data_IF_280296900805
#
_entry.id   IF_280296900805
#
_cell.length_a   1.000
_cell.length_b   1.000
_cell.length_c   1.000
_cell.angle_alpha   90.00
_cell.angle_beta   90.00
_cell.angle_gamma   90.00
#
_symmetry.space_group_name_H-M   'P 1'
#
loop_
_entity.id
_entity.type
_entity.pdbx_description
1 polymer ?
#
# COMPACT_ATOMS: atom_id res chain seq x y z
N UNK A 1 -19.15 -0.62 -23.88
CA UNK A 1 -17.85 0.13 -23.42
C UNK A 1 -17.22 -1.11 -22.67
N UNK A 2 -15.88 -1.06 -23.68
CA UNK A 2 -15.07 -1.70 -22.83
C UNK A 2 -14.60 -1.06 -21.51
N UNK A 3 -15.14 -2.04 -20.69
CA UNK A 3 -14.44 -1.49 -18.70
C UNK A 3 -12.94 -1.76 -18.81
N UNK A 4 -12.81 -0.64 -18.91
CA UNK A 4 -10.97 -1.03 -18.10
C UNK A 4 -10.82 -1.97 -17.18
N UNK A 5 -9.34 -2.73 -17.02
CA UNK A 5 -8.94 -3.41 -16.31
C UNK A 5 -9.22 -2.77 -14.72
N UNK A 6 -9.29 -3.44 -13.95
CA UNK A 6 -8.88 -3.19 -12.19
C UNK A 6 -7.26 -3.51 -12.47
N UNK A 7 -6.87 -2.43 -11.44
CA UNK A 7 -5.59 -2.49 -11.40
C UNK A 7 -5.25 -2.85 -9.51
N UNK A 8 -4.10 -3.86 -9.64
CA UNK A 8 -3.61 -4.18 -8.13
C UNK A 8 -2.32 -3.56 -7.90
N UNK A 9 -1.77 -2.62 -7.31
CA UNK A 9 -0.54 -1.98 -6.88
C UNK A 9 0.04 -2.82 -5.74
N UNK A 10 1.28 -3.36 -5.82
CA UNK A 10 1.91 -3.96 -4.89
C UNK A 10 3.11 -3.58 -4.57
N UNK A 11 3.08 -2.44 -3.52
CA UNK A 11 4.82 -2.44 -3.29
C UNK A 11 5.65 -3.25 -2.83
N UNK A 12 6.92 -3.00 -2.74
CA UNK A 12 8.16 -3.94 -2.49
C UNK A 12 7.86 -3.92 -0.76
N UNK A 13 8.11 -5.23 0.07
CA UNK A 13 8.17 -4.97 1.23
C UNK A 13 9.99 -4.84 1.07
N UNK A 14 10.16 -4.89 2.55
CA UNK A 14 11.93 -4.53 2.84
C UNK A 14 12.86 -5.52 2.83
N UNK A 15 13.39 -5.27 1.88
CA UNK A 15 14.78 -6.04 0.97
C UNK A 15 14.21 -7.47 0.05
N UNK A 16 12.83 -7.55 -0.38
CA UNK A 16 12.26 -8.40 -1.24
C UNK A 16 12.45 -8.12 -2.51
N UNK A 17 13.18 -8.94 -3.63
CA UNK A 17 13.45 -8.50 -4.70
C UNK A 17 11.72 -8.66 -5.00
N UNK A 18 11.60 -7.51 -6.69
CA UNK A 18 10.24 -7.32 -6.72
C UNK A 18 9.85 -8.85 -7.65
N UNK A 19 10.39 -9.60 -7.60
CA UNK A 19 10.51 -11.03 -8.41
C UNK A 19 9.94 -12.19 -7.08
N UNK A 20 10.45 -12.18 -6.15
CA UNK A 20 10.16 -12.60 -4.48
C UNK A 20 8.94 -12.42 -4.02
N UNK A 21 8.40 -11.09 -4.38
CA UNK A 21 7.20 -10.49 -3.79
C UNK A 21 5.65 -10.36 -4.62
N UNK A 22 6.45 -10.61 -5.90
CA UNK A 22 5.27 -11.51 -6.73
C UNK A 22 4.90 -12.46 -6.64
N UNK A 23 6.13 -13.25 -6.34
CA UNK A 23 6.00 -14.67 -6.50
C UNK A 23 5.31 -15.32 -5.10
N UNK A 24 5.80 -14.80 -3.60
CA UNK A 24 4.84 -14.83 -2.80
C UNK A 24 3.65 -14.21 -1.95
N UNK A 25 3.37 -13.47 -2.96
CA UNK A 25 2.30 -12.69 -2.91
C UNK A 25 0.94 -13.46 -2.85
N UNK A 26 1.36 -14.21 -4.10
CA UNK A 26 0.46 -15.46 -4.22
C UNK A 26 -0.99 -14.80 -5.35
N UNK A 27 0.02 -12.82 -6.00
CA UNK A 27 -1.64 -12.55 -6.59
C UNK A 27 -1.60 -12.75 -8.27
N UNK A 28 -0.71 -12.96 -8.56
CA UNK A 28 -0.65 -13.30 -10.11
C UNK A 28 -1.55 -14.87 -10.26
N UNK A 29 -2.05 -15.88 -9.74
CA UNK A 29 -2.98 -16.79 -10.11
C UNK A 29 -4.49 -15.85 -9.67
N UNK A 30 -4.50 -15.16 -8.74
CA UNK A 30 -5.54 -14.31 -8.18
C UNK A 30 -6.13 -13.24 -9.56
N UNK A 31 -5.24 -12.56 -10.34
CA UNK A 31 -4.96 -11.49 -11.45
C UNK A 31 -5.65 -12.70 -12.52
N UNK A 32 -5.38 -13.53 -12.82
CA UNK A 32 -5.65 -14.54 -13.70
C UNK A 32 -7.54 -14.84 -13.71
N UNK A 33 -7.62 -15.98 -12.29
CA UNK A 33 -8.96 -15.77 -12.61
C UNK A 33 -9.62 -14.84 -12.07
N UNK A 34 -9.62 -13.64 -11.28
CA UNK A 34 -10.30 -12.64 -11.06
C UNK A 34 -10.36 -11.02 -12.47
N UNK A 35 -10.01 -11.30 -13.25
CA UNK A 35 -8.90 -10.69 -14.10
C UNK A 35 -9.10 -9.01 -14.10
N UNK A 36 -8.24 -9.06 -13.12
CA UNK A 36 -7.10 -7.57 -12.55
C UNK A 36 -5.68 -7.77 -13.45
N UNK A 37 -5.08 -6.53 -13.30
CA UNK A 37 -3.75 -6.43 -14.02
C UNK A 37 -2.99 -6.19 -12.06
N UNK A 38 -2.42 -6.75 -12.18
CA UNK A 38 -1.14 -6.50 -11.66
C UNK A 38 0.21 -5.37 -11.17
N UNK A 39 0.48 -4.39 -10.82
CA UNK A 39 1.83 -3.81 -10.70
C UNK A 39 2.58 -3.48 -9.80
N UNK A 40 3.64 -4.52 -10.13
CA UNK A 40 5.01 -4.74 -8.68
C UNK A 40 5.48 -3.65 -9.14
N UNK A 41 6.10 -2.53 -7.80
CA UNK A 41 6.39 -1.72 -7.55
C UNK A 41 8.18 -2.13 -7.54
N UNK A 42 8.90 -1.89 -7.84
CA UNK A 42 10.50 -2.12 -7.44
C UNK A 42 11.27 -0.64 -7.72
N UNK A 43 11.97 -1.16 -5.58
CA UNK A 43 12.48 0.64 -5.29
C UNK A 43 13.85 -0.07 -5.31
N UNK A 44 14.48 0.95 -5.05
CA UNK A 44 16.21 1.10 -4.97
C UNK A 44 16.05 0.75 -3.56
N UNK A 45 17.38 -0.55 -3.11
CA UNK A 45 17.50 -0.36 -2.40
C UNK A 45 16.21 -1.59 -1.55
N UNK A 46 14.78 -2.30 -2.41
CA UNK A 46 14.20 -3.28 -1.64
C UNK A 46 13.66 -2.91 -1.06
N UNK A 47 13.45 -1.46 -0.85
CA UNK A 47 12.67 -0.48 -0.07
C UNK A 47 11.96 0.69 -0.59
N UNK A 48 10.41 0.90 -0.52
CA UNK A 48 9.91 1.92 -0.43
C UNK A 48 10.33 2.93 0.57
N UNK A 49 9.99 4.26 0.10
CA UNK A 49 10.05 5.46 1.24
C UNK A 49 8.96 5.60 1.62
N UNK A 50 8.96 4.99 3.14
CA UNK A 50 7.81 4.75 4.43
C UNK A 50 8.84 4.61 5.80
N UNK A 51 8.48 6.40 6.14
CA UNK A 51 8.97 6.24 7.60
C UNK A 51 8.01 6.04 8.64
N UNK A 52 8.26 6.52 9.90
CA UNK A 52 6.91 6.30 11.34
C UNK A 52 6.09 7.62 10.34
N UNK A 53 4.68 6.63 11.17
CA UNK A 53 3.70 7.13 10.79
C UNK A 53 3.45 6.87 9.72
N UNK A 54 3.57 6.38 8.58
CA UNK A 54 3.88 5.98 6.68
C UNK A 54 4.09 7.38 6.60
N UNK A 55 5.06 8.39 7.19
CA UNK A 55 5.63 9.40 6.33
C UNK A 55 6.62 9.36 5.54
N UNK A 56 6.98 10.11 4.22
CA UNK A 56 7.96 10.16 3.38
C UNK A 56 9.67 10.59 4.31
N UNK A 57 11.05 9.74 4.25
CA UNK A 57 12.31 10.07 4.64
C UNK A 57 12.51 11.29 3.36
N UNK A 58 12.60 12.53 3.71
CA UNK A 58 12.58 13.26 2.68
C UNK A 58 14.16 13.05 2.26
N UNK A 59 15.06 12.60 2.89
CA UNK A 59 16.38 12.37 2.53
C UNK A 59 16.42 10.92 1.14
N UNK A 60 15.01 10.40 0.67
CA UNK A 60 14.49 9.48 -0.11
C UNK A 60 14.13 9.51 -1.36
N UNK A 61 14.05 9.06 -2.58
CA UNK A 61 13.33 9.89 -3.43
C UNK A 61 11.87 9.39 -3.38
N UNK A 62 11.04 10.30 -3.88
CA UNK A 62 9.46 9.95 -3.48
C UNK A 62 8.83 8.95 -4.51
N UNK A 63 8.48 8.37 -4.16
CA UNK A 63 7.65 6.65 -4.19
C UNK A 63 6.15 7.19 -4.84
N UNK A 64 5.67 8.25 -3.83
CA UNK A 64 4.31 8.48 -4.25
C UNK A 64 4.48 9.14 -5.82
N UNK A 65 4.99 9.87 -5.82
CA UNK A 65 5.50 10.95 -7.22
C UNK A 65 5.49 9.50 -7.93
N UNK A 66 6.94 8.78 -8.26
CA UNK A 66 7.00 7.82 -8.69
C UNK A 66 5.66 7.19 -9.00
N UNK A 67 4.84 6.38 -8.31
CA UNK A 67 3.67 5.32 -8.26
C UNK A 67 2.91 5.88 -8.80
N UNK A 68 2.14 7.56 -9.08
CA UNK A 68 1.89 8.29 -9.53
C UNK A 68 2.16 8.36 -11.38
N UNK A 69 3.29 8.56 -11.26
CA UNK A 69 3.75 8.52 -12.98
C UNK A 69 3.49 7.41 -13.46
N UNK A 70 3.97 6.10 -12.81
CA UNK A 70 3.93 4.86 -13.58
C UNK A 70 2.56 4.54 -13.54
N UNK A 71 1.87 5.00 -12.92
CA UNK A 71 0.08 4.56 -12.82
C UNK A 71 -0.27 5.19 -14.73
N UNK A 72 -0.28 6.41 -14.40
CA UNK A 72 -0.43 7.13 -15.54
C UNK A 72 0.46 6.64 -16.74
N UNK A 73 1.58 6.00 -16.99
CA UNK A 73 1.96 5.55 -18.09
C UNK A 73 1.10 3.96 -18.31
N UNK A 74 1.02 2.97 -17.22
CA UNK A 74 0.37 2.34 -17.33
C UNK A 74 -1.31 2.18 -17.65
N UNK A 75 -1.51 2.96 -17.52
CA UNK A 75 -2.82 3.63 -18.27
C UNK A 75 -3.54 3.83 -19.60
N UNK A 76 -2.40 4.35 -20.17
CA UNK A 76 -2.13 4.43 -21.93
C UNK A 76 -2.02 3.36 -22.64
N UNK A 77 -1.83 1.71 -21.74
CA UNK A 77 -1.30 0.68 -22.53
C UNK A 77 -2.21 -0.41 -22.25
N UNK A 78 -2.70 0.12 -20.86
CA UNK A 78 -3.83 -1.24 -20.72
C UNK A 78 -5.27 -0.93 -20.11
N UNK A 79 -5.63 0.73 -20.53
CA UNK A 79 -7.04 0.89 -20.32
C UNK A 79 -7.28 0.84 -18.81
N UNK A 80 -6.87 1.35 -17.78
CA UNK A 80 -7.14 1.24 -16.50
C UNK A 80 -8.71 1.46 -16.04
N UNK A 81 -9.62 0.89 -15.40
CA UNK A 81 -10.89 1.29 -14.83
C UNK A 81 -10.49 2.00 -13.68
N UNK A 82 -10.05 3.23 -13.35
CA UNK A 82 -9.77 4.62 -12.59
C UNK A 82 -10.65 4.24 -11.38
N UNK A 83 -11.59 3.94 -11.61
CA UNK A 83 -12.48 3.64 -9.91
C UNK A 83 -11.78 2.29 -9.37
N UNK A 84 -10.99 1.37 -10.05
CA UNK A 84 -10.77 0.02 -9.78
C UNK A 84 -9.59 -0.11 -9.86
N UNK A 85 -8.09 0.76 -9.10
CA UNK A 85 -7.34 0.94 -8.49
C UNK A 85 -7.09 0.84 -7.18
N UNK A 86 -6.35 -0.33 -6.82
CA UNK A 86 -6.05 -1.08 -5.23
C UNK A 86 -4.62 -0.90 -5.51
N UNK A 87 -4.47 -1.23 -3.57
CA UNK A 87 -2.89 -1.39 -3.19
C UNK A 87 -3.40 -2.40 -2.06
N UNK A 88 -2.42 -3.54 -2.26
CA UNK A 88 -2.13 -4.23 -1.92
C UNK A 88 -0.60 -4.83 -0.95
N UNK A 89 -0.20 -4.31 0.03
CA UNK A 89 0.92 -4.66 0.35
C UNK A 89 1.44 -5.70 1.96
N UNK A 90 2.99 -5.91 1.97
CA UNK A 90 3.29 -6.34 3.09
C UNK A 90 4.31 -5.98 3.94
N UNK A 91 4.29 -6.08 5.65
CA UNK A 91 5.37 -4.96 6.30
C UNK A 91 5.29 -3.83 5.50
N UNK A 92 6.67 -3.28 5.00
CA UNK A 92 7.18 -2.04 4.50
C UNK A 92 6.64 -1.52 3.42
N UNK A 93 5.73 -2.94 2.54
CA UNK A 93 4.74 -2.30 1.17
C UNK A 93 3.43 -2.22 1.85
N UNK A 94 2.83 -3.09 2.56
CA UNK A 94 1.76 -2.82 3.95
C UNK A 94 1.87 -0.64 4.26
N UNK A 95 2.93 -0.34 4.36
CA UNK A 95 3.16 0.95 5.42
C UNK A 95 3.11 1.67 4.09
N UNK A 96 3.79 1.38 3.23
CA UNK A 96 3.65 2.70 1.82
C UNK A 96 1.87 2.29 1.23
N UNK A 97 1.43 1.34 1.07
CA UNK A 97 -0.40 1.41 0.86
C UNK A 97 -1.03 2.53 2.05
N UNK A 98 -0.77 2.41 3.22
CA UNK A 98 -1.40 3.32 4.21
C UNK A 98 -0.91 5.12 3.76
N UNK A 99 0.32 5.02 3.14
CA UNK A 99 1.20 6.16 2.56
C UNK A 99 0.44 6.95 1.34
N UNK A 100 -0.22 5.88 0.70
CA UNK A 100 -0.53 6.06 -0.60
C UNK A 100 -2.30 6.65 -0.13
N UNK A 101 -2.87 5.61 0.74
CA UNK A 101 -4.12 6.45 0.92
C UNK A 101 -4.41 7.37 1.41
N UNK A 102 -3.56 7.91 2.06
CA UNK A 102 -3.64 9.42 2.50
C UNK A 102 -3.05 10.05 1.35
N UNK A 103 -2.06 9.75 0.47
CA UNK A 103 -1.64 11.11 -0.68
C UNK A 103 -2.14 10.78 -1.63
N UNK A 104 -2.98 10.04 -1.71
CA UNK A 104 -3.35 9.89 -3.34
C UNK A 104 -4.68 9.03 -3.41
N UNK A 105 -5.36 9.48 -1.88
CA UNK A 105 -6.64 9.07 -1.96
C UNK A 105 -7.88 9.55 -3.54
N UNK A 106 -7.49 10.05 -4.11
CA UNK A 106 -7.97 10.48 -5.29
C UNK A 106 -7.87 9.27 -6.56
N UNK A 107 -6.65 8.22 -6.40
CA UNK A 107 -6.69 7.48 -7.17
C UNK A 107 -7.21 5.99 -6.79
N UNK A 108 -6.29 5.80 -5.10
CA UNK A 108 -7.22 4.31 -5.00
C UNK A 108 -8.28 4.53 -3.95
N UNK A 109 -9.08 3.17 -4.92
CA UNK A 109 -10.62 2.62 -4.32
C UNK A 109 -10.67 2.02 -3.20
N UNK A 110 -9.43 1.41 -2.56
CA UNK A 110 -9.47 0.60 -1.51
C UNK A 110 -7.73 0.24 -1.29
N UNK A 111 -7.57 -0.32 0.13
CA UNK A 111 -6.29 -0.53 0.32
C UNK A 111 -6.68 -1.91 0.93
N UNK A 112 -5.41 -2.70 1.19
CA UNK A 112 -5.17 -4.10 2.14
C UNK A 112 -3.50 -3.61 2.38
N UNK A 113 -3.76 -3.93 4.16
CA UNK A 113 -2.50 -4.20 4.31
C UNK A 113 -2.08 -5.19 5.57
N UNK A 114 -1.18 -5.93 4.85
CA UNK A 114 -1.00 -7.32 5.71
C UNK A 114 0.72 -6.48 6.42
N UNK A 115 0.00 -6.88 8.02
CA UNK A 115 1.29 -6.89 8.66
C UNK A 115 1.93 -5.55 8.91
N UNK A 116 1.09 -4.15 8.66
CA UNK A 116 1.66 -3.24 8.53
C UNK A 116 1.02 -1.97 8.57
N UNK A 117 -0.45 -2.00 8.61
CA UNK A 117 -1.23 -0.84 8.75
C UNK A 117 -1.25 0.14 9.30
N UNK A 118 -0.90 1.53 9.10
CA UNK A 118 -0.87 2.89 9.72
C UNK A 118 -1.33 4.05 9.36
N UNK A 119 -1.99 4.86 10.44
CA UNK A 119 -2.95 6.01 9.96
C UNK A 119 -1.67 6.68 9.83
N UNK A 120 -1.69 7.27 8.76
CA UNK A 120 -1.00 8.74 8.78
C UNK A 120 -1.56 9.97 9.67
N UNK A 121 -0.06 10.69 10.12
CA UNK A 121 -0.27 11.94 10.97
C UNK A 121 0.46 12.65 9.98
N UNK A 122 -0.23 13.72 9.25
CA UNK A 122 -1.38 14.48 9.03
C UNK A 122 -1.95 13.10 8.10
N UNK A 123 -3.05 12.60 7.95
CA UNK A 123 -3.80 11.86 6.72
C UNK A 123 -4.33 13.03 6.01
N UNK A 124 -3.76 13.13 4.35
CA UNK A 124 -3.86 13.82 4.01
C UNK A 124 -5.28 12.99 2.72
N UNK A 125 -6.05 12.47 3.03
CA UNK A 125 -6.79 12.14 2.19
C UNK A 125 -7.99 12.34 1.95
N UNK A 126 -8.24 13.31 0.89
CA UNK A 126 -9.78 13.90 0.57
C UNK A 126 -10.65 13.41 0.61
N UNK A 127 -10.92 12.05 0.54
CA UNK A 127 -12.42 11.15 0.58
C UNK A 127 -11.79 9.34 1.00
N UNK A 128 -12.78 9.06 1.77
CA UNK A 128 -13.04 7.98 2.92
C UNK A 128 -12.46 6.69 2.01
N UNK A 129 -11.42 5.96 2.21
CA UNK A 129 -10.34 5.08 1.94
C UNK A 129 -10.90 3.76 2.39
N UNK A 130 -11.80 2.67 1.99
CA UNK A 130 -12.27 1.34 2.80
C UNK A 130 -10.22 0.85 2.49
N UNK A 131 -9.89 0.39 3.66
CA UNK A 131 -8.91 -0.33 4.51
C UNK A 131 -9.38 -1.63 4.80
N UNK A 132 -8.88 -2.77 4.28
CA UNK A 132 -8.39 -4.42 4.81
C UNK A 132 -7.11 -4.29 5.65
N UNK A 133 -7.54 -5.20 7.17
CA UNK A 133 -5.87 -5.08 7.66
C UNK A 133 -5.95 -6.84 8.15
N UNK A 134 -4.98 -6.83 7.73
CA UNK A 134 -4.45 -8.55 8.49
C UNK A 134 -3.14 -8.28 9.42
N UNK A 135 -3.13 -8.66 10.29
CA UNK A 135 -2.28 -8.13 11.25
C UNK A 135 -2.17 -9.42 12.36
N UNK A 136 -0.77 -10.49 12.59
CA UNK A 136 -0.70 -11.09 13.45
C UNK A 136 -0.50 -10.90 15.05
N UNK A 137 -1.28 -11.15 15.75
CA UNK A 137 -1.24 -10.55 16.83
C UNK A 137 0.09 -11.20 17.81
N UNK A 138 1.33 -12.00 17.11
CA UNK A 138 2.18 -13.04 17.36
C UNK A 138 3.60 -11.99 17.02
N UNK A 139 2.91 -10.84 15.92
CA UNK A 139 4.36 -10.54 14.91
C UNK A 139 5.07 -9.94 16.16
N UNK A 140 6.81 -10.16 15.79
CA UNK A 140 7.09 -10.15 16.53
C UNK A 140 8.53 -8.77 15.89
N UNK A 141 7.91 -8.30 15.09
CA UNK A 141 8.94 -7.56 14.07
C UNK A 141 7.88 -6.33 14.00
N UNK A 142 6.74 -6.44 14.02
CA UNK A 142 5.65 -5.16 13.87
C UNK A 142 4.47 -5.66 14.82
N UNK A 143 4.86 -5.42 16.08
CA UNK A 143 4.30 -5.66 17.55
C UNK A 143 2.62 -5.41 17.41
N UNK A 144 1.63 -6.18 17.68
CA UNK A 144 0.06 -5.86 17.34
C UNK A 144 0.06 -4.59 18.83
N UNK A 145 0.38 -4.68 19.42
CA UNK A 145 0.52 -3.59 20.29
C UNK A 145 1.29 -2.25 20.07
N UNK A 146 2.44 -2.36 19.12
CA UNK A 146 3.20 -1.44 19.45
C UNK A 146 4.25 -1.37 19.95
N UNK A 147 4.99 -0.03 20.20
CA UNK A 147 6.12 -0.21 20.65
C UNK A 147 7.21 -1.01 20.63
N UNK A 148 7.22 -0.81 19.43
CA UNK A 148 8.29 -1.98 18.62
C UNK A 148 9.46 -0.69 18.05
N UNK A 149 10.06 -1.53 16.89
CA UNK A 149 11.23 -0.45 16.31
C UNK A 149 10.84 0.95 16.39
N UNK A 150 12.31 2.37 16.31
CA UNK A 150 11.35 3.70 15.78
C UNK A 150 10.47 3.89 14.69
N UNK A 151 10.06 2.88 13.94
CA UNK A 151 9.49 2.74 12.77
C UNK A 151 7.88 2.27 12.95
N UNK A 152 7.93 2.05 13.82
CA UNK A 152 6.65 0.96 14.50
C UNK A 152 6.30 1.52 16.28
N UNK A 153 5.62 2.32 16.16
CA UNK A 153 5.30 2.61 17.71
C UNK A 153 4.09 2.66 18.52
N UNK A 154 3.02 3.04 16.82
CA UNK A 154 1.82 3.23 17.25
C UNK A 154 0.91 2.04 17.10
N UNK A 155 0.07 0.84 18.05
CA UNK A 155 -0.94 -0.13 17.81
C UNK A 155 -1.32 -0.16 16.25
N UNK A 156 -1.89 -1.16 16.08
CA UNK A 156 -2.18 -1.72 15.16
C UNK A 156 -3.70 -1.39 15.33
N UNK A 157 -4.39 -1.15 16.59
CA UNK A 157 -5.44 -0.96 17.23
C UNK A 157 -6.30 0.63 16.58
N UNK A 158 -5.12 1.28 17.29
CA UNK A 158 -4.86 2.90 16.68
C UNK A 158 -4.93 3.11 15.65
N UNK A 159 -4.45 2.28 14.56
CA UNK A 159 -4.38 2.91 13.23
C UNK A 159 -5.44 2.19 12.40
N UNK A 160 -6.22 1.39 12.81
CA UNK A 160 -7.13 1.19 12.61
C UNK A 160 -8.70 2.04 13.56
N UNK A 161 -8.66 2.52 14.31
CA UNK A 161 -9.79 2.99 15.08
C UNK A 161 -9.52 4.50 14.07
N UNK A 162 -8.40 5.52 14.12
CA UNK A 162 -7.36 6.16 13.06
C UNK A 162 -8.43 6.37 11.81
N UNK A 163 -8.32 5.04 10.96
CA UNK A 163 -8.70 4.86 9.64
C UNK A 163 -10.54 4.69 9.93
N UNK A 164 -10.66 4.30 10.61
CA UNK A 164 -12.45 4.16 10.88
C UNK A 164 -12.51 5.42 11.29
N UNK A 165 -12.35 6.22 12.25
CA UNK A 165 -13.23 7.63 12.53
C UNK A 165 -12.72 8.59 11.29
N UNK A 166 -12.06 8.29 9.81
CA UNK A 166 -11.97 9.23 9.01
C UNK A 166 -12.60 8.88 7.79
N UNK A 167 -13.20 7.55 7.89
CA UNK A 167 -13.95 6.87 6.65
C UNK A 167 -15.39 6.87 6.92
N UNK A 168 -15.88 7.87 8.15
CA UNK A 168 -17.31 8.14 8.51
C UNK A 168 -18.32 8.43 7.57
#
# INVERSE_FOLDING_TARGET
ADAGLPLVVLPQAFGWSAEFNVQHSKLVPQAERRSFSLLQLDSPGFAVNVALDARANPARPDDVAYTSTVLGEVDRVLCLDARRIYCIGFSRGARFCSRLASERSDIFAAIAALSGVRYPRPNNATRPVPVLVLHGTADAVNPYLGGGPPYWQSSVADAVAGWAAFNK
#
